data_IF_945659535154
#
_entry.id   IF_945659535154
#
_cell.length_a   1.000
_cell.length_b   1.000
_cell.length_c   1.000
_cell.angle_alpha   90.00
_cell.angle_beta   90.00
_cell.angle_gamma   90.00
#
_symmetry.space_group_name_H-M   'P 1'
#
loop_
_entity.id
_entity.type
_entity.pdbx_description
1 polymer ?
#
# COMPACT_ATOMS: atom_id res chain seq x y z
N UNK A 1 -16.15 -2.27 -11.22
CA UNK A 1 -14.73 -1.25 -11.08
C UNK A 1 -13.59 -2.14 -11.07
N UNK A 2 -12.63 -1.87 -11.22
CA UNK A 2 -11.64 -3.11 -12.12
C UNK A 2 -10.50 -2.64 -10.98
N UNK A 3 -10.34 -3.19 -10.00
CA UNK A 3 -8.89 -3.52 -9.41
C UNK A 3 -8.02 -4.56 -9.31
N UNK A 4 -6.30 -3.72 -9.23
CA UNK A 4 -5.38 -4.75 -9.73
C UNK A 4 -4.40 -4.95 -8.76
N UNK A 5 -3.70 -5.66 -8.21
CA UNK A 5 -2.37 -5.76 -7.47
C UNK A 5 -0.88 -5.97 -8.50
N UNK A 6 -0.44 -5.70 -8.18
CA UNK A 6 1.12 -5.62 -8.83
C UNK A 6 2.18 -6.55 -7.45
N UNK A 7 2.75 -7.43 -8.05
CA UNK A 7 3.76 -8.25 -7.77
C UNK A 7 5.08 -8.18 -8.07
N UNK A 8 5.83 -7.54 -7.50
CA UNK A 8 7.26 -7.60 -8.55
C UNK A 8 8.36 -8.23 -7.37
N UNK A 9 9.92 -8.84 -7.77
CA UNK A 9 10.78 -8.61 -7.58
C UNK A 9 11.70 -7.68 -7.97
N UNK A 10 12.28 -6.94 -6.98
CA UNK A 10 12.57 -5.38 -7.43
C UNK A 10 14.42 -6.01 -7.52
N UNK A 11 15.50 -5.73 -8.20
CA UNK A 11 16.67 -5.50 -8.13
C UNK A 11 16.85 -4.17 -7.30
N UNK A 12 17.50 -4.66 -6.12
CA UNK A 12 18.18 -3.58 -5.42
C UNK A 12 18.89 -2.08 -5.95
N UNK A 13 18.69 -0.97 -6.21
CA UNK A 13 19.39 0.46 -6.10
C UNK A 13 19.15 0.09 -7.89
N UNK A 14 18.69 -0.61 -8.29
CA UNK A 14 19.04 -0.47 -10.16
C UNK A 14 16.89 0.34 -10.10
N UNK A 15 17.04 1.28 -9.66
CA UNK A 15 15.66 1.77 -9.56
C UNK A 15 14.51 2.32 -11.54
N UNK A 16 15.86 2.92 -11.87
CA UNK A 16 15.08 2.66 -13.66
C UNK A 16 14.74 1.32 -13.98
N UNK A 17 15.67 0.34 -14.17
CA UNK A 17 15.46 -0.93 -14.44
C UNK A 17 14.16 -1.13 -13.86
N UNK A 18 13.44 -1.47 -12.50
CA UNK A 18 12.46 -1.66 -11.89
C UNK A 18 10.88 -1.01 -12.14
N UNK A 19 11.27 0.28 -12.14
CA UNK A 19 9.96 1.32 -12.92
C UNK A 19 9.76 0.94 -14.31
N UNK A 20 10.72 0.68 -15.07
CA UNK A 20 10.71 0.57 -16.75
C UNK A 20 10.09 -0.54 -16.91
N UNK A 21 10.32 -1.79 -15.91
CA UNK A 21 9.67 -3.43 -15.73
C UNK A 21 8.25 -2.91 -15.65
N UNK A 22 7.90 -2.19 -14.30
CA UNK A 22 6.68 -2.02 -14.17
C UNK A 22 5.88 -1.44 -15.07
N UNK A 23 6.26 -0.36 -15.47
CA UNK A 23 5.53 0.40 -16.80
C UNK A 23 5.28 -0.52 -17.77
N UNK A 24 6.37 -1.20 -18.36
CA UNK A 24 6.29 -2.15 -19.09
C UNK A 24 4.36 -3.46 -19.36
N UNK A 25 4.79 -3.53 -17.85
CA UNK A 25 3.95 -5.06 -17.43
C UNK A 25 2.81 -4.09 -17.27
N UNK A 26 2.36 -3.09 -17.05
CA UNK A 26 1.42 -2.07 -16.81
C UNK A 26 0.84 -1.70 -17.80
N UNK A 27 1.34 -1.55 -19.11
CA UNK A 27 0.92 -1.29 -20.26
C UNK A 27 0.00 -1.83 -20.75
N UNK A 28 0.19 -3.29 -20.66
CA UNK A 28 -1.00 -4.20 -20.87
C UNK A 28 -2.00 -4.67 -20.11
N UNK A 29 -2.38 -3.75 -18.82
CA UNK A 29 -3.21 -3.93 -17.87
C UNK A 29 -4.20 -2.88 -18.21
N UNK A 30 -5.90 -3.73 -17.96
CA UNK A 30 -6.89 -2.80 -18.22
C UNK A 30 -7.57 -2.54 -16.83
N UNK A 31 -7.04 -1.57 -15.46
CA UNK A 31 -8.03 -1.29 -14.35
C UNK A 31 -8.05 0.04 -14.36
N UNK A 32 -8.99 0.37 -13.27
CA UNK A 32 -9.18 1.64 -12.22
C UNK A 32 -8.40 1.96 -11.82
N UNK A 33 -7.81 0.93 -10.51
CA UNK A 33 -7.10 1.28 -9.81
C UNK A 33 -6.18 0.21 -9.75
N UNK A 34 -4.90 0.28 -10.14
CA UNK A 34 -3.81 -0.74 -9.48
C UNK A 34 -2.68 -0.48 -8.08
N UNK A 35 -2.40 -1.00 -7.01
CA UNK A 35 -1.49 -1.16 -5.94
C UNK A 35 -0.54 -1.69 -6.56
N UNK A 36 0.29 -1.37 -6.35
CA UNK A 36 1.97 -1.59 -6.36
C UNK A 36 2.69 -1.82 -4.85
N UNK A 37 3.81 -2.81 -4.60
CA UNK A 37 4.66 -3.03 -3.55
C UNK A 37 5.25 -1.51 -2.94
N UNK A 38 5.51 -1.87 -1.65
CA UNK A 38 6.48 -0.80 -1.05
C UNK A 38 7.67 -1.18 -1.22
N UNK A 39 8.31 0.59 -1.45
CA UNK A 39 9.50 0.50 -2.13
C UNK A 39 9.87 -0.39 -3.13
N UNK A 40 8.59 0.02 -4.07
CA UNK A 40 8.95 -1.21 -4.93
C UNK A 40 9.81 -1.13 -5.91
N UNK A 41 10.74 0.07 -6.40
CA UNK A 41 11.60 1.04 -7.60
C UNK A 41 13.18 0.43 -6.68
N UNK A 42 13.63 0.96 -5.87
CA UNK A 42 14.55 1.26 -4.77
C UNK A 42 15.28 -0.34 -4.52
N UNK A 43 14.10 -1.77 -3.79
CA UNK A 43 14.41 -2.71 -3.09
C UNK A 43 14.20 -2.33 -1.43
N UNK A 44 14.30 -3.14 -0.58
CA UNK A 44 13.89 -2.81 0.71
C UNK A 44 15.62 -3.19 1.98
N UNK A 45 16.19 -3.42 1.63
CA UNK A 45 17.37 -4.01 3.03
C UNK A 45 18.68 -2.83 2.74
N UNK A 46 18.60 -1.64 2.65
CA UNK A 46 19.21 -0.84 2.77
C UNK A 46 20.63 -0.86 3.72
N UNK A 47 21.63 -0.71 3.42
CA UNK A 47 22.73 -0.66 4.75
C UNK A 47 23.23 0.31 5.32
N UNK A 48 22.43 1.80 4.56
CA UNK A 48 23.07 2.64 5.05
C UNK A 48 22.15 3.96 5.08
N UNK A 49 21.92 4.79 5.76
CA UNK A 49 21.22 5.98 5.73
C UNK A 49 21.50 7.01 4.42
N UNK A 50 23.16 6.98 3.95
CA UNK A 50 23.51 6.97 2.95
C UNK A 50 23.04 6.67 1.85
N UNK A 51 22.79 5.96 1.63
CA UNK A 51 22.41 4.44 0.49
C UNK A 51 20.74 5.03 0.32
N UNK A 52 20.45 5.06 1.40
CA UNK A 52 18.76 5.53 0.87
C UNK A 52 18.56 6.56 0.89
N UNK A 53 19.67 7.73 0.66
CA UNK A 53 19.36 9.19 0.35
C UNK A 53 19.56 9.42 -1.03
N UNK A 54 20.77 8.46 -1.58
CA UNK A 54 20.90 8.58 -2.58
C UNK A 54 19.81 7.88 -3.77
N UNK A 55 19.05 7.05 -3.36
CA UNK A 55 18.28 6.85 -4.06
C UNK A 55 16.91 6.69 -3.88
N UNK A 56 16.37 7.40 -3.08
CA UNK A 56 15.28 8.41 -2.56
C UNK A 56 15.10 10.06 -3.56
N UNK A 57 14.09 9.83 -4.02
CA UNK A 57 13.27 11.05 -4.58
C UNK A 57 12.38 11.82 -4.05
N UNK A 58 12.37 12.84 -4.46
CA UNK A 58 11.54 14.13 -4.52
C UNK A 58 10.03 13.52 -5.08
N UNK A 59 9.08 13.53 -4.05
CA UNK A 59 7.48 13.21 -4.35
C UNK A 59 6.60 14.41 -4.47
N UNK A 60 6.26 14.94 -5.70
CA UNK A 60 6.15 14.34 -6.85
C UNK A 60 6.83 14.47 -7.96
N UNK A 61 8.34 15.11 -8.15
CA UNK A 61 8.84 16.01 -8.83
C UNK A 61 10.15 14.46 -9.04
N UNK A 62 10.16 13.59 -8.23
CA UNK A 62 11.08 12.23 -8.87
C UNK A 62 10.78 11.86 -9.96
N UNK A 63 11.62 11.04 -10.77
CA UNK A 63 11.53 10.04 -11.88
C UNK A 63 10.61 8.90 -11.43
N UNK A 64 10.53 8.17 -10.52
CA UNK A 64 9.60 7.47 -10.75
C UNK A 64 8.16 7.53 -10.54
N UNK A 65 7.77 9.39 -9.82
CA UNK A 65 6.91 9.25 -9.94
C UNK A 65 6.08 10.27 -11.27
N UNK A 66 7.05 10.64 -11.65
CA UNK A 66 6.85 11.04 -13.22
C UNK A 66 6.14 9.74 -14.24
N UNK A 67 7.51 8.67 -14.15
CA UNK A 67 6.93 7.67 -14.91
C UNK A 67 5.47 7.02 -14.67
N UNK A 68 4.96 6.91 -13.56
CA UNK A 68 3.75 6.51 -13.13
C UNK A 68 2.76 7.30 -13.27
N UNK A 69 2.88 8.67 -12.82
CA UNK A 69 1.86 9.39 -13.51
C UNK A 69 1.07 10.06 -15.43
N UNK A 70 2.34 9.90 -15.80
CA UNK A 70 2.49 9.64 -17.50
C UNK A 70 1.72 8.08 -17.79
N UNK A 71 2.16 7.63 -17.01
CA UNK A 71 1.31 6.08 -17.32
C UNK A 71 -0.03 5.82 -16.88
N UNK A 72 -0.54 6.22 -15.72
CA UNK A 72 -1.62 6.35 -14.89
C UNK A 72 -2.97 7.34 -15.80
N UNK A 73 -2.40 8.55 -16.73
CA UNK A 73 -2.62 9.82 -17.18
C UNK A 73 -2.91 8.35 -18.74
N UNK A 74 -2.10 8.13 -19.30
CA UNK A 74 -2.21 7.56 -20.92
C UNK A 74 -3.10 6.49 -20.61
N UNK A 75 -3.15 5.81 -19.73
CA UNK A 75 -4.23 4.14 -19.37
C UNK A 75 -5.38 4.74 -18.70
N UNK A 76 -5.90 5.91 -18.48
CA UNK A 76 -7.07 6.49 -17.28
C UNK A 76 -7.24 5.28 -16.41
N UNK A 77 -6.24 5.24 -15.61
CA UNK A 77 -6.21 4.39 -14.30
C UNK A 77 -5.17 5.28 -12.94
N UNK A 78 -5.99 4.70 -11.89
CA UNK A 78 -5.19 5.39 -10.45
C UNK A 78 -3.82 4.01 -10.58
N UNK A 79 -3.31 4.50 -9.89
CA UNK A 79 -1.90 3.74 -9.03
C UNK A 79 -1.28 4.41 -7.78
N UNK A 80 -1.67 3.23 -6.88
CA UNK A 80 -0.68 3.53 -5.44
C UNK A 80 0.45 2.99 -5.33
N UNK A 81 1.60 3.15 -5.54
CA UNK A 81 3.12 2.80 -5.24
C UNK A 81 3.62 3.30 -3.89
N UNK A 82 4.36 2.09 -3.15
CA UNK A 82 5.23 2.64 -1.92
C UNK A 82 6.69 3.05 -2.77
N UNK A 83 7.21 4.48 -2.45
CA UNK A 83 8.28 4.73 -2.65
C UNK A 83 9.53 5.18 -1.78
N UNK A 84 10.91 5.47 -2.08
CA UNK A 84 11.66 6.08 -0.42
C UNK A 84 11.91 7.33 -1.31
N UNK A 85 10.99 8.49 -0.15
CA UNK A 85 10.53 9.71 0.00
C UNK A 85 12.06 10.66 0.49
N UNK A 86 12.74 11.97 -0.64
CA UNK A 86 13.32 12.58 0.34
C UNK A 86 12.49 13.93 0.43
N UNK A 87 12.31 14.34 1.21
CA UNK A 87 12.48 15.84 1.35
C UNK A 87 13.07 16.85 2.35
N UNK A 88 13.86 17.57 1.79
CA UNK A 88 15.17 18.50 2.34
C UNK A 88 15.84 17.29 2.76
N UNK A 89 16.64 16.97 3.97
CA UNK A 89 17.21 16.30 4.42
C UNK A 89 16.51 14.88 5.37
N UNK A 90 15.01 14.87 5.20
CA UNK A 90 14.51 13.91 5.57
C UNK A 90 14.59 13.19 4.60
N UNK A 91 14.01 11.63 5.40
CA UNK A 91 13.77 10.69 4.38
C UNK A 91 12.49 9.47 5.19
N UNK A 92 11.76 9.07 4.38
CA UNK A 92 10.62 8.72 4.57
C UNK A 92 10.08 7.25 3.61
N UNK A 93 9.83 6.28 4.06
CA UNK A 93 9.44 5.49 3.42
C UNK A 93 7.33 5.59 3.18
N UNK A 94 7.53 5.97 1.81
CA UNK A 94 5.93 6.54 1.13
C UNK A 94 5.53 5.72 0.36
N UNK A 95 3.74 6.06 0.69
CA UNK A 95 2.94 5.64 -0.60
C UNK A 95 2.71 6.52 -1.01
N UNK A 96 2.96 7.08 -2.67
CA UNK A 96 2.45 7.86 -3.40
C UNK A 96 1.04 7.39 -4.21
N UNK A 97 -0.06 8.63 -4.65
CA UNK A 97 -1.33 8.03 -5.35
C UNK A 97 -1.27 9.09 -6.36
N UNK A 98 -1.24 8.48 -7.55
CA UNK A 98 -1.51 9.26 -8.97
C UNK A 98 -2.87 8.71 -9.75
N UNK A 99 -3.38 10.12 -10.65
CA UNK A 99 -4.48 9.58 -11.33
C UNK A 99 -4.22 10.30 -12.56
N UNK A 100 -5.00 10.00 -13.51
CA UNK A 100 -5.27 10.53 -14.87
C UNK A 100 -5.35 12.15 -14.95
N UNK A 101 -5.59 12.47 -13.91
CA UNK A 101 -5.10 13.87 -13.87
C UNK A 101 -4.14 14.39 -12.84
N UNK A 102 -3.12 13.54 -12.95
CA UNK A 102 -1.59 13.74 -12.01
C UNK A 102 -1.67 13.07 -10.87
N UNK A 103 -0.91 13.82 -10.10
CA UNK A 103 -0.17 13.49 -8.59
C UNK A 103 -1.30 14.30 -7.74
N UNK A 104 -1.59 12.93 -6.84
CA UNK A 104 -3.18 13.05 -6.32
C UNK A 104 -2.87 13.42 -4.87
N UNK A 105 -1.94 12.28 -4.29
CA UNK A 105 -1.29 12.92 -2.62
C UNK A 105 0.06 11.90 -2.18
N UNK A 106 0.20 11.71 -1.22
CA UNK A 106 1.12 10.97 -0.59
C UNK A 106 0.78 10.69 0.68
N UNK A 107 1.34 9.79 1.18
CA UNK A 107 1.00 9.12 2.58
C UNK A 107 2.40 8.57 2.96
N UNK A 108 2.95 8.68 3.97
CA UNK A 108 4.21 8.61 4.73
C UNK A 108 3.65 7.86 6.16
N UNK A 109 4.69 6.46 6.03
CA UNK A 109 3.99 5.02 6.72
C UNK A 109 4.70 5.52 7.81
N UNK A 110 3.29 5.15 8.81
CA UNK A 110 3.78 5.75 10.61
C UNK A 110 4.31 5.44 11.25
N UNK A 111 4.48 3.89 10.95
CA UNK A 111 5.00 2.52 11.98
C UNK A 111 5.87 1.69 10.79
N UNK A 112 7.07 2.03 11.31
CA UNK A 112 8.82 2.08 10.80
C UNK A 112 8.66 0.45 11.42
N UNK A 113 9.12 -0.70 10.27
CA UNK A 113 9.34 -1.90 11.14
C UNK A 113 11.09 -1.97 11.21
N UNK A 114 11.79 -2.59 11.63
CA UNK A 114 12.87 -3.07 12.93
C UNK A 114 14.11 -1.70 12.35
N UNK A 115 14.70 -1.98 11.24
CA UNK A 115 15.91 -1.72 10.58
C UNK A 115 15.12 -0.44 10.18
N UNK A 116 13.78 -0.24 9.51
CA UNK A 116 13.67 1.14 8.67
C UNK A 116 13.88 2.28 9.56
N UNK A 117 13.80 1.92 10.61
CA UNK A 117 13.88 3.34 11.75
C UNK A 117 15.52 3.69 11.74
N UNK A 118 16.70 3.09 11.16
CA UNK A 118 17.68 3.61 10.97
C UNK A 118 17.92 4.44 10.10
N UNK A 119 16.86 4.55 9.00
CA UNK A 119 16.69 4.89 7.66
C UNK A 119 16.08 5.85 7.46
N UNK A 120 15.05 5.84 7.79
CA UNK A 120 13.77 7.06 7.82
C UNK A 120 13.07 7.33 9.10
N UNK A 121 12.40 8.18 8.81
CA UNK A 121 11.62 9.00 9.87
C UNK A 121 9.86 8.67 10.01
N UNK A 122 9.74 8.51 11.02
CA UNK A 122 8.40 8.07 11.20
C UNK A 122 7.41 8.84 10.62
N UNK A 123 5.95 8.81 9.75
CA UNK A 123 5.75 9.66 8.82
C UNK A 123 4.52 10.78 9.80
N UNK A 124 4.75 11.99 9.24
CA UNK A 124 4.27 13.12 9.67
C UNK A 124 2.98 13.57 8.93
N UNK A 125 2.62 12.83 7.90
CA UNK A 125 1.33 12.87 7.31
C UNK A 125 0.01 12.80 7.78
N UNK A 126 0.09 11.86 8.78
CA UNK A 126 -0.95 10.70 9.91
C UNK A 126 -1.74 10.53 8.68
N UNK A 127 -2.87 9.18 9.20
CA UNK A 127 -3.57 8.45 7.40
C UNK A 127 -4.50 9.48 6.68
N UNK A 128 -4.45 8.97 5.78
CA UNK A 128 -5.05 10.03 4.58
C UNK A 128 -6.12 9.27 4.01
N UNK A 129 -6.93 9.20 3.20
CA UNK A 129 -8.12 9.19 1.91
C UNK A 129 -8.31 9.50 1.39
N UNK A 130 -7.70 9.11 -0.35
CA UNK A 130 -8.05 10.22 -1.30
C UNK A 130 -8.71 9.71 -1.85
N UNK A 131 -9.44 10.72 -2.54
CA UNK A 131 -10.97 10.31 -3.62
C UNK A 131 -10.23 10.38 -5.10
N UNK A 132 -10.58 9.44 -5.47
CA UNK A 132 -10.64 8.81 -7.23
C UNK A 132 -11.96 8.88 -8.02
N UNK A 133 -12.77 10.07 -7.55
CA UNK A 133 -14.40 10.09 -7.80
C UNK A 133 -14.96 9.10 -7.75
N UNK A 134 -14.68 7.92 -8.15
CA UNK A 134 -15.47 6.54 -8.14
C UNK A 134 -15.12 5.99 -6.67
N UNK A 135 -14.17 6.10 -5.83
CA UNK A 135 -14.31 5.29 -5.01
C UNK A 135 -13.15 6.01 -3.84
N UNK A 136 -13.02 6.09 -2.78
CA UNK A 136 -11.82 6.63 -1.64
C UNK A 136 -11.16 5.28 -1.22
N UNK A 137 -9.89 6.31 -1.27
CA UNK A 137 -8.70 5.23 -1.07
C UNK A 137 -7.94 5.62 0.11
N UNK A 138 -8.06 4.63 1.01
CA UNK A 138 -7.53 4.58 2.71
C UNK A 138 -6.05 3.94 2.05
N UNK A 139 -4.55 4.37 2.54
CA UNK A 139 -3.47 4.09 2.39
C UNK A 139 -2.92 3.37 3.43
N UNK A 140 -2.23 2.48 3.91
CA UNK A 140 -1.12 2.17 4.58
C UNK A 140 -0.50 1.26 4.03
N UNK A 141 0.84 1.37 4.78
CA UNK A 141 2.03 0.80 4.39
C UNK A 141 2.76 -0.22 5.13
N UNK A 142 2.82 -1.86 4.70
CA UNK A 142 3.44 -3.05 5.11
C UNK A 142 2.88 -2.70 7.03
N UNK A 143 4.17 -2.74 7.45
CA UNK A 143 3.82 -3.08 9.05
C UNK A 143 2.69 -2.25 9.96
N UNK A 144 1.85 -0.79 9.47
CA UNK A 144 0.80 -0.80 9.58
C UNK A 144 -0.27 -1.91 10.06
N UNK A 145 -0.22 -2.83 9.03
CA UNK A 145 -1.13 -3.83 9.06
C UNK A 145 -1.22 -4.36 10.70
N UNK A 146 -0.41 -4.31 11.33
CA UNK A 146 0.17 -4.83 12.61
C UNK A 146 -1.13 -4.06 13.52
N UNK A 147 -1.69 -3.11 13.34
CA UNK A 147 -2.08 -2.53 14.07
C UNK A 147 -3.57 -1.71 13.86
N UNK A 148 -4.99 -2.70 14.26
CA UNK A 148 -6.07 -2.37 13.62
C UNK A 148 -6.43 -1.22 13.72
N UNK A 149 -5.74 -0.03 14.46
CA UNK A 149 -6.26 1.57 14.15
C UNK A 149 -6.17 2.03 13.48
N UNK A 150 -4.77 1.50 12.34
CA UNK A 150 -4.70 1.70 11.14
C UNK A 150 -5.58 1.61 10.15
N UNK A 151 -6.21 0.64 9.57
CA UNK A 151 -7.51 0.41 9.14
C UNK A 151 -8.76 0.91 9.48
N UNK A 152 -8.55 0.89 10.86
CA UNK A 152 -10.39 0.84 11.50
C UNK A 152 -9.95 2.64 11.29
N UNK A 153 -9.01 3.56 11.52
CA UNK A 153 -9.15 4.88 11.24
C UNK A 153 -9.17 5.61 9.41
N UNK A 154 -8.53 5.03 8.83
CA UNK A 154 -9.13 5.05 7.54
C UNK A 154 -10.62 4.63 6.58
N UNK A 155 -11.10 3.38 7.47
CA UNK A 155 -12.86 2.92 7.35
C UNK A 155 -13.24 3.85 7.27
N UNK A 156 -13.40 4.72 9.26
CA UNK A 156 -14.15 6.21 9.72
C UNK A 156 -13.88 7.23 8.80
N UNK A 157 -12.70 7.54 8.26
CA UNK A 157 -12.43 8.68 7.40
C UNK A 157 -13.09 8.05 6.04
N UNK A 158 -13.37 6.67 5.69
CA UNK A 158 -14.94 6.66 4.56
C UNK A 158 -13.92 6.35 3.60
N UNK A 159 -12.58 5.86 3.83
CA UNK A 159 -12.18 4.28 2.81
C UNK A 159 -13.61 3.51 2.04
N UNK A 160 -13.04 3.17 1.20
CA UNK A 160 -13.84 2.15 0.14
C UNK A 160 -13.00 0.98 0.29
N UNK A 161 -11.39 1.31 0.02
CA UNK A 161 -10.91 0.75 -0.51
C UNK A 161 -9.38 0.63 0.46
N UNK A 162 -9.04 -0.37 0.90
CA UNK A 162 -7.46 0.03 1.57
C UNK A 162 -6.30 -0.64 0.92
N UNK A 163 -5.89 0.43 0.34
CA UNK A 163 -4.16 -0.06 -0.33
C UNK A 163 -3.05 -0.34 0.51
N UNK A 164 -2.71 -1.19 0.41
CA UNK A 164 -1.45 -2.22 1.15
C UNK A 164 -0.40 -2.24 0.36
N UNK A 165 0.73 -1.50 0.08
CA UNK A 165 2.15 -1.21 -0.43
C UNK A 165 2.87 -2.28 0.86
N UNK A 166 3.09 -3.28 0.24
CA UNK A 166 3.93 -4.06 1.27
C UNK A 166 5.50 -5.01 0.87
N UNK A 167 6.67 -4.71 1.64
CA UNK A 167 7.39 -5.85 1.94
C UNK A 167 7.40 -6.54 2.91
N UNK A 168 6.29 -7.82 2.94
CA UNK A 168 6.39 -8.79 4.32
C UNK A 168 7.36 -9.76 4.12
N UNK A 169 8.11 -9.55 5.44
CA UNK A 169 8.83 -10.68 5.56
C UNK A 169 8.04 -11.99 7.16
N UNK A 170 7.55 -11.14 6.95
CA UNK A 170 6.41 -11.83 8.76
C UNK A 170 5.51 -12.73 8.15
N UNK A 171 5.15 -13.73 8.92
CA UNK A 171 3.52 -14.69 8.53
C UNK A 171 2.46 -13.85 9.20
N UNK A 172 1.54 -13.51 8.84
CA UNK A 172 0.56 -13.49 9.50
C UNK A 172 -0.41 -11.92 8.82
N UNK A 173 0.12 -11.11 8.25
CA UNK A 173 -0.50 -9.91 7.61
C UNK A 173 -1.72 -10.38 6.83
N UNK A 174 -1.49 -11.63 5.75
CA UNK A 174 -2.56 -12.12 4.94
C UNK A 174 -3.97 -12.36 5.97
N UNK A 175 -3.75 -13.19 6.50
CA UNK A 175 -4.84 -13.20 7.79
C UNK A 175 -5.56 -12.14 8.61
N UNK A 176 -4.71 -11.11 8.52
CA UNK A 176 -5.10 -10.57 9.80
C UNK A 176 -5.84 -9.32 8.72
N UNK A 177 -5.32 -8.94 7.43
CA UNK A 177 -6.60 -8.44 6.67
C UNK A 177 -7.29 -8.77 6.27
N UNK A 178 -7.76 -10.02 5.96
CA UNK A 178 -8.76 -10.56 6.17
C UNK A 178 -9.87 -10.43 7.24
N UNK A 179 -9.36 -9.79 8.18
CA UNK A 179 -10.11 -9.45 9.65
C UNK A 179 -10.20 -7.94 9.37
N UNK A 180 -8.92 -6.99 8.95
CA UNK A 180 -9.29 -5.80 8.70
C UNK A 180 -10.28 -5.52 7.85
N UNK A 181 -10.52 -6.44 6.73
CA UNK A 181 -11.74 -5.90 5.43
C UNK A 181 -13.08 -6.46 6.51
N UNK A 182 -12.97 -7.43 6.73
CA UNK A 182 -14.11 -7.59 7.45
C UNK A 182 -14.95 -6.76 8.60
N UNK A 183 -14.08 -6.49 9.56
CA UNK A 183 -14.41 -5.55 10.40
C UNK A 183 -14.87 -4.14 10.38
N UNK A 184 -14.00 -3.74 8.69
CA UNK A 184 -14.25 -2.15 8.65
C UNK A 184 -15.07 -2.31 7.13
N UNK A 185 -15.87 -3.53 7.04
CA UNK A 185 -16.46 -3.34 5.77
C UNK A 185 -15.82 -3.01 4.29
N UNK A 186 -14.66 -3.19 4.35
CA UNK A 186 -14.19 -2.16 2.89
C UNK A 186 -13.64 -3.71 1.86
N UNK A 187 -13.08 -3.14 0.90
CA UNK A 187 -12.33 -3.75 0.44
C UNK A 187 -11.26 -3.99 0.51
N UNK A 188 -9.71 -4.52 0.12
CA UNK A 188 -8.37 -4.19 0.53
C UNK A 188 -7.76 -5.10 -0.42
N UNK A 189 -6.36 -4.34 -1.05
CA UNK A 189 -5.38 -4.87 -2.16
C UNK A 189 -4.28 -4.41 -1.05
N UNK A 190 -3.04 -5.78 -0.78
CA UNK A 190 -2.05 -6.28 -0.51
C UNK A 190 -1.61 -6.41 -1.72
N UNK A 191 -0.56 -5.22 -2.14
CA UNK A 191 0.65 -5.59 -2.52
C UNK A 191 2.08 -5.79 -2.50
N UNK A 192 2.41 -6.75 -2.16
CA UNK A 192 3.34 -7.50 -1.69
C UNK A 192 4.99 -7.96 -2.89
N UNK A 193 5.91 -7.54 -2.51
CA UNK A 193 7.04 -8.00 -3.55
C UNK A 193 7.60 -9.72 -2.77
N UNK A 194 8.14 -10.25 -4.13
CA UNK A 194 8.57 -11.75 -4.27
C UNK A 194 10.16 -11.28 -3.74
N UNK A 195 10.58 -12.49 -3.47
CA UNK A 195 12.33 -12.71 -3.93
C UNK A 195 12.99 -12.40 -2.55
N UNK A 196 14.36 -12.63 -2.72
CA UNK A 196 14.93 -12.12 -1.34
C UNK A 196 16.05 -11.48 -1.57
N UNK A 197 16.38 -10.46 -0.59
CA UNK A 197 17.60 -10.01 -0.44
C UNK A 197 18.63 -10.30 0.80
N UNK A 198 20.28 -10.24 0.55
CA UNK A 198 21.05 -10.61 1.58
C UNK A 198 22.06 -9.43 1.37
N UNK A 199 22.06 -8.36 1.80
CA UNK A 199 23.27 -7.26 1.75
C UNK A 199 23.48 -6.95 2.95
N UNK A 200 24.69 -6.34 2.54
CA UNK A 200 25.31 -5.96 3.85
C UNK A 200 26.58 -6.58 4.86
N UNK A 201 26.22 -7.91 4.79
CA UNK A 201 26.42 -8.99 5.74
C UNK A 201 25.60 -9.30 6.69
N UNK A 202 24.27 -8.98 6.23
CA UNK A 202 23.05 -9.18 6.45
C UNK A 202 22.47 -10.28 6.77
N UNK A 203 21.51 -11.52 7.54
CA UNK A 203 20.53 -12.25 7.04
C UNK A 203 20.03 -11.95 6.33
N UNK A 204 19.52 -12.69 4.88
CA UNK A 204 18.92 -12.94 4.16
C UNK A 204 17.28 -12.51 4.46
N UNK A 205 16.76 -11.58 4.12
CA UNK A 205 15.39 -11.37 4.00
C UNK A 205 14.43 -11.59 3.11
N UNK A 206 13.78 -12.45 3.57
CA UNK A 206 12.90 -13.55 2.21
C UNK A 206 10.98 -13.20 2.09
N UNK A 207 11.00 -12.64 0.96
CA UNK A 207 9.74 -11.78 0.70
C UNK A 207 8.76 -12.79 0.67
N UNK A 208 7.80 -12.78 1.40
CA UNK A 208 6.32 -13.78 0.78
C UNK A 208 5.90 -14.07 0.18
N UNK A 209 5.64 -12.68 -0.93
CA UNK A 209 4.93 -12.66 -2.04
C UNK A 209 3.38 -13.07 -1.80
N UNK A 210 2.82 -13.57 -2.48
CA UNK A 210 0.97 -13.79 -2.23
C UNK A 210 0.28 -12.52 -1.94
N UNK A 211 0.38 -11.26 -3.11
CA UNK A 211 -0.12 -10.71 -2.75
C UNK A 211 -1.99 -11.05 -2.96
N UNK A 212 -2.95 -10.17 -2.74
CA UNK A 212 -3.98 -10.69 -2.28
C UNK A 212 -5.19 -9.00 -2.41
N UNK A 213 -6.35 -9.56 -3.05
CA UNK A 213 -7.34 -8.62 -3.00
C UNK A 213 -8.46 -9.35 -2.52
N UNK A 214 -9.19 -8.49 -1.41
CA UNK A 214 -9.92 -8.88 -0.28
C UNK A 214 -11.52 -8.38 -0.74
N UNK A 215 -12.39 -8.93 -0.35
CA UNK A 215 -14.14 -7.75 -0.89
C UNK A 215 -13.85 -7.47 0.99
N UNK A 216 -15.34 -6.63 0.78
CA UNK A 216 -15.29 -5.88 2.19
C UNK A 216 -16.08 -7.17 3.20
N UNK A 217 -16.16 -8.53 2.92
CA UNK A 217 -16.34 -9.60 4.09
C UNK A 217 -15.11 -10.17 4.30
N UNK A 218 -13.92 -10.04 3.97
CA UNK A 218 -12.71 -10.61 3.91
C UNK A 218 -12.93 -11.83 3.15
N UNK A 219 -13.61 -11.88 2.07
CA UNK A 219 -13.38 -13.31 1.03
C UNK A 219 -12.32 -12.54 -0.11
N UNK A 220 -11.62 -13.68 -0.01
CA UNK A 220 -10.37 -14.08 -1.03
C UNK A 220 -10.89 -14.13 -2.27
N UNK A 221 -11.30 -12.65 -3.39
CA UNK A 221 -11.02 -12.46 -4.45
C UNK A 221 -10.08 -12.93 -5.59
N UNK A 222 -9.00 -12.51 -5.05
CA UNK A 222 -7.65 -12.80 -5.87
C UNK A 222 -6.74 -12.96 -5.59
N UNK A 223 -5.34 -14.20 -5.44
CA UNK A 223 -4.39 -14.02 -4.85
C UNK A 223 -3.32 -14.14 -5.83
N UNK A 224 -2.08 -13.63 -5.93
CA UNK A 224 -0.67 -14.38 -6.48
C UNK A 224 0.12 -15.48 -5.96
N UNK A 225 0.68 -16.41 -6.92
CA UNK A 225 1.69 -17.76 -5.71
C UNK A 225 2.89 -16.61 -5.51
N UNK A 226 3.29 -17.12 -4.38
CA UNK A 226 4.75 -16.51 -3.93
C UNK A 226 5.44 -16.05 -4.49
N UNK A 227 6.20 -17.06 -5.53
CA UNK A 227 7.45 -16.23 -6.35
C UNK A 227 6.85 -15.74 -7.99
N UNK A 228 5.76 -15.54 -8.13
CA UNK A 228 5.75 -15.25 -9.27
C UNK A 228 5.40 -13.48 -9.53
N UNK A 229 5.76 -13.02 -10.20
CA UNK A 229 5.75 -11.56 -11.13
C UNK A 229 4.57 -11.23 -11.78
N UNK A 230 4.05 -9.75 -11.61
CA UNK A 230 3.25 -9.78 -12.47
C UNK A 230 1.91 -8.96 -12.06
N UNK A 231 0.50 -8.92 -12.79
CA UNK A 231 -0.33 -8.53 -12.34
C UNK A 231 -1.59 -9.35 -12.53
N UNK A 232 -3.03 -9.25 -11.23
CA UNK A 232 -4.24 -9.88 -11.26
C UNK A 232 -4.99 -8.62 -10.96
N UNK A 233 -5.98 -8.71 -11.51
CA UNK A 233 -7.01 -7.58 -11.96
C UNK A 233 -8.39 -8.56 -11.42
N UNK A 234 -9.21 -7.85 -10.72
CA UNK A 234 -10.87 -8.77 -10.42
C UNK A 234 -11.79 -7.64 -10.47
N UNK A 235 -12.91 -8.04 -10.89
CA UNK A 235 -14.23 -6.79 -11.04
C UNK A 235 -14.46 -6.77 -9.91
N UNK A 236 -15.37 -5.71 -8.96
CA UNK A 236 -15.89 -5.02 -8.25
C UNK A 236 -16.73 -4.56 -8.24
N UNK A 237 -18.12 -4.52 -7.25
CA UNK A 237 -18.77 -3.98 -7.01
C UNK A 237 -18.71 -2.55 -5.70
N UNK A 238 -18.33 -1.56 -6.12
CA UNK A 238 -17.90 -0.75 -4.88
C UNK A 238 -19.12 -0.27 -3.90
N UNK A 239 -20.41 -0.58 -4.25
CA UNK A 239 -21.13 0.44 -3.57
C UNK A 239 -21.07 -0.62 -2.37
N UNK A 240 -20.85 -1.92 -2.11
CA UNK A 240 -20.71 -3.31 -1.18
C UNK A 240 -19.88 -2.26 -0.14
N UNK A 241 -18.78 -1.31 -0.85
CA UNK A 241 -18.01 -0.75 0.78
C UNK A 241 -18.92 0.23 1.37
N UNK A 242 -19.89 0.50 1.40
CA UNK A 242 -20.32 1.60 1.25
C UNK A 242 -21.20 1.49 2.27
N UNK A 243 -22.50 0.19 1.82
CA UNK A 243 -23.05 -0.66 3.12
C UNK A 243 -22.31 -0.87 4.23
N UNK A 244 -22.56 -0.51 5.29
CA UNK A 244 -22.01 -1.11 6.38
C UNK A 244 -22.66 -1.66 7.69
N UNK A 245 -23.97 -2.04 7.38
CA UNK A 245 -25.16 -2.90 7.64
C UNK A 245 -24.50 -4.46 7.91
N UNK A 246 -24.70 -4.96 9.28
CA UNK A 246 -24.47 -6.25 9.16
C UNK A 246 -25.79 -7.24 9.55
N UNK A 247 -26.57 -6.71 9.99
CA UNK A 247 -28.15 -6.92 10.32
C UNK A 247 -28.99 -5.78 9.97
N UNK A 248 -30.53 -6.28 10.22
CA UNK A 248 -31.78 -4.79 10.04
C UNK A 248 -31.70 -3.82 10.84
N UNK A 249 -30.75 -4.36 12.30
CA UNK A 249 -30.82 -3.79 13.09
C UNK A 249 -29.07 -3.05 13.71
N UNK A 250 -28.20 -3.66 12.93
CA UNK A 250 -26.63 -3.90 13.55
C UNK A 250 -26.10 -3.09 11.97
N UNK A 251 -25.16 -1.80 12.35
CA UNK A 251 -24.21 -1.05 11.20
C UNK A 251 -23.01 -0.97 12.35
N UNK A 252 -21.95 -1.41 11.41
CA UNK A 252 -20.12 -1.73 11.94
C UNK A 252 -20.24 0.10 12.56
N UNK A 253 -20.23 0.89 12.30
CA UNK A 253 -20.07 1.92 12.62
C UNK A 253 -21.40 2.96 13.57
N UNK A 254 -22.77 2.94 13.15
CA UNK A 254 -23.64 3.25 14.50
C UNK A 254 -23.33 2.91 15.47
N UNK A 255 -23.53 1.93 15.45
CA UNK A 255 -23.17 0.64 16.89
C UNK A 255 -21.89 1.05 17.41
N UNK A 256 -20.71 1.70 17.35
CA UNK A 256 -19.91 1.81 18.03
C UNK A 256 -20.03 3.11 19.39
N UNK A 257 -19.26 2.71 20.78
CA UNK A 257 -19.39 3.07 21.68
C UNK A 257 -18.32 3.57 22.12
N UNK A 258 -17.80 4.83 21.41
CA UNK A 258 -16.61 5.61 21.02
C UNK A 258 -15.81 6.13 22.54
N UNK A 259 -16.83 6.65 23.53
CA UNK A 259 -16.77 6.92 25.21
C UNK A 259 -16.24 5.91 25.82
N UNK A 260 -16.52 4.29 25.40
CA UNK A 260 -15.61 3.30 25.57
C UNK A 260 -14.26 2.70 25.24
N UNK A 261 -13.61 3.09 24.01
CA UNK A 261 -12.28 3.43 23.63
C UNK A 261 -11.25 4.30 23.68
N UNK A 262 -11.11 4.84 25.07
CA UNK A 262 -9.95 5.88 25.60
C UNK A 262 -9.22 5.38 25.44
N UNK A 263 -8.93 4.52 26.18
CA UNK A 263 -7.95 3.32 25.85
C UNK A 263 -6.77 3.25 24.99
N UNK A 264 -7.38 3.59 24.15
CA UNK A 264 -6.74 2.93 22.40
C UNK A 264 -6.02 3.99 21.88
N UNK A 265 -6.59 5.37 22.44
CA UNK A 265 -5.87 6.84 22.17
C UNK A 265 -4.83 7.54 23.05
N UNK A 266 -4.95 6.60 24.45
CA UNK A 266 -4.14 6.80 25.38
C UNK A 266 -2.70 6.03 25.35
N UNK A 267 -1.15 6.79 25.14
CA UNK A 267 -0.10 6.34 25.44
C UNK A 267 -0.43 5.24 26.86
N UNK A 268 -0.23 4.16 26.68
CA UNK A 268 0.08 2.79 27.74
C UNK A 268 1.65 3.19 28.29
#
# INVERSE_FOLDING_TARGET
MRIGVYQNNPEFGQVEKNVLQAVKELEGVRADLVVMPELFSTGYQFISRAEAFELAEEVPSGRTCRALTDLASSKNMHLVFGIAERDGKRLFNSAAVVGPGGFIGRYRKSHLFYEEKYFFEPGDTGFKVFDMGTARLGVMICFDWWFPEAARTLALMGADIICHPANLVLYGCHRAMVTRSLENGVFSVTANRTGSEARGGKDPLVFTGESQILDNRGNLLASMKKDNTGTVVVDIDISRARDKSIAALNDRFKDRRPELYRAIASSG
#
